data_IF_597269530171
#
_entry.id   IF_597269530171
#
_cell.length_a   1.000
_cell.length_b   1.000
_cell.length_c   1.000
_cell.angle_alpha   90.00
_cell.angle_beta   90.00
_cell.angle_gamma   90.00
#
_symmetry.space_group_name_H-M   'P 1'
#
loop_
_entity.id
_entity.type
_entity.pdbx_description
1 polymer ?
#
# COMPACT_ATOMS: atom_id res chain seq x y z
N UNK A 1 -20.28 -11.65 -10.52
CA UNK A 1 -19.09 -11.33 -10.08
C UNK A 1 -17.49 -11.71 -9.90
N UNK A 2 -16.80 -11.15 -10.36
CA UNK A 2 -15.03 -11.72 -10.13
C UNK A 2 -15.10 -10.99 -9.12
N UNK A 3 -13.72 -11.43 -8.70
CA UNK A 3 -13.07 -11.35 -7.50
C UNK A 3 -12.67 -9.93 -7.16
N UNK A 4 -12.11 -9.43 -8.11
CA UNK A 4 -11.59 -7.35 -8.53
C UNK A 4 -13.28 -6.95 -7.85
N UNK A 5 -14.19 -7.76 -8.90
CA UNK A 5 -15.63 -6.89 -8.15
C UNK A 5 -16.23 -6.78 -7.29
N UNK A 6 -15.27 -7.44 -6.35
CA UNK A 6 -16.15 -8.10 -4.63
C UNK A 6 -15.22 -7.02 -3.92
N UNK A 7 -13.87 -7.03 -4.16
CA UNK A 7 -12.79 -6.25 -3.71
C UNK A 7 -13.40 -4.64 -3.77
N UNK A 8 -13.68 -4.38 -5.16
CA UNK A 8 -13.98 -3.17 -5.49
C UNK A 8 -15.43 -2.29 -4.81
N UNK A 9 -16.40 -3.54 -4.54
CA UNK A 9 -17.39 -2.88 -3.77
C UNK A 9 -17.29 -2.59 -2.17
N UNK A 10 -16.37 -3.79 -1.59
CA UNK A 10 -16.06 -3.32 -0.37
C UNK A 10 -15.62 -2.08 -0.26
N UNK A 11 -14.40 -1.94 -1.06
CA UNK A 11 -13.86 -0.68 -0.76
C UNK A 11 -14.34 0.54 -1.23
N UNK A 12 -15.43 0.74 -2.33
CA UNK A 12 -16.36 1.63 -2.56
C UNK A 12 -16.88 1.99 -1.28
N UNK A 13 -17.51 0.92 -0.40
CA UNK A 13 -18.16 1.15 0.57
C UNK A 13 -17.03 1.81 2.00
N UNK A 14 -15.86 1.09 2.27
CA UNK A 14 -15.19 1.50 2.74
C UNK A 14 -14.81 3.46 2.98
N UNK A 15 -14.38 3.30 1.35
CA UNK A 15 -14.06 4.77 1.35
C UNK A 15 -15.01 5.80 1.68
N UNK A 16 -16.10 5.62 1.99
CA UNK A 16 -17.07 6.83 2.32
C UNK A 16 -17.57 6.49 3.65
N UNK A 17 -16.74 5.71 4.57
CA UNK A 17 -16.41 5.19 5.88
C UNK A 17 -14.98 6.51 6.42
N UNK A 18 -14.03 5.93 5.42
CA UNK A 18 -12.77 6.23 6.00
C UNK A 18 -12.89 7.76 5.99
N UNK A 19 -12.05 8.44 6.79
CA UNK A 19 -11.85 10.24 6.71
C UNK A 19 -13.01 10.67 7.77
N UNK A 20 -13.66 9.76 8.32
CA UNK A 20 -15.30 9.93 8.79
C UNK A 20 -14.79 10.27 10.68
N UNK A 21 -13.96 8.70 10.72
CA UNK A 21 -12.93 8.94 11.69
C UNK A 21 -12.08 9.20 12.55
N UNK A 22 -11.24 9.05 13.67
CA UNK A 22 -10.05 9.35 13.95
C UNK A 22 -9.02 8.78 13.24
N UNK A 23 -8.85 7.57 12.87
CA UNK A 23 -7.83 6.42 12.18
C UNK A 23 -7.28 7.33 11.34
N UNK A 24 -7.89 8.02 10.07
CA UNK A 24 -7.42 8.80 9.28
C UNK A 24 -7.37 10.26 9.93
N UNK A 25 -6.57 10.88 10.38
CA UNK A 25 -6.27 12.32 11.03
C UNK A 25 -6.51 13.56 9.84
N UNK A 26 -7.62 13.73 9.22
CA UNK A 26 -8.13 14.18 8.00
C UNK A 26 -8.12 15.85 8.71
N UNK A 27 -8.52 16.14 9.63
CA UNK A 27 -8.82 17.26 10.09
C UNK A 27 -7.22 17.73 10.48
N UNK A 28 -6.31 16.79 10.74
CA UNK A 28 -4.90 17.86 10.97
C UNK A 28 -4.11 17.75 9.56
N UNK A 29 -4.54 16.44 8.53
CA UNK A 29 -4.14 16.49 7.50
C UNK A 29 -4.79 18.07 6.80
N UNK A 30 -5.57 18.49 6.73
CA UNK A 30 -6.22 19.71 6.13
C UNK A 30 -5.20 21.05 6.74
N UNK A 31 -5.04 20.73 8.03
CA UNK A 31 -4.31 21.56 9.42
C UNK A 31 -2.73 21.82 8.39
N UNK A 32 -2.35 21.14 7.66
CA UNK A 32 -1.23 21.31 6.88
C UNK A 32 -0.28 19.57 7.70
N UNK A 33 -0.94 19.04 8.30
CA UNK A 33 -0.20 17.82 8.58
C UNK A 33 0.30 16.96 7.29
N UNK A 34 1.22 15.66 7.94
CA UNK A 34 1.43 14.79 6.52
C UNK A 34 0.47 13.45 7.00
N UNK A 35 0.59 12.58 6.08
CA UNK A 35 -0.03 11.42 6.58
C UNK A 35 0.99 10.64 6.48
N UNK A 36 1.99 10.68 5.58
CA UNK A 36 3.33 9.66 5.31
C UNK A 36 3.92 9.88 6.80
N UNK A 37 4.41 8.34 6.67
CA UNK A 37 4.86 7.73 8.18
C UNK A 37 6.45 8.41 8.02
N UNK A 38 7.07 8.45 9.30
CA UNK A 38 8.25 8.34 9.38
C UNK A 38 9.46 7.26 8.29
N UNK A 39 8.37 6.00 8.75
CA UNK A 39 9.50 5.11 7.91
C UNK A 39 9.20 5.04 6.25
N UNK A 40 8.15 5.66 5.98
CA UNK A 40 8.04 5.69 4.03
C UNK A 40 8.62 7.04 4.20
N UNK A 41 8.72 8.18 4.71
CA UNK A 41 9.51 9.44 4.33
C UNK A 41 11.42 8.84 4.61
N UNK A 42 11.57 7.90 5.15
CA UNK A 42 12.89 7.43 5.17
C UNK A 42 13.46 6.56 3.82
N UNK A 43 12.28 5.54 3.55
CA UNK A 43 12.69 4.44 2.67
C UNK A 43 12.24 5.31 1.11
N UNK A 44 11.66 6.37 1.01
CA UNK A 44 11.45 7.08 -0.31
C UNK A 44 13.15 8.52 0.09
N UNK A 45 13.12 8.60 0.95
CA UNK A 45 14.36 9.51 0.81
C UNK A 45 15.54 8.62 0.62
N UNK A 46 15.75 7.32 1.17
CA UNK A 46 17.09 6.54 0.33
C UNK A 46 16.74 6.56 -1.01
N UNK A 47 15.48 6.14 -1.56
CA UNK A 47 15.30 5.95 -3.37
C UNK A 47 15.80 6.98 -3.99
N UNK A 48 15.36 7.90 -3.71
CA UNK A 48 15.19 9.28 -4.72
C UNK A 48 15.88 10.50 -4.21
N UNK A 49 16.13 10.86 -3.06
CA UNK A 49 15.82 11.98 -2.16
C UNK A 49 15.37 13.27 -1.23
N UNK A 50 15.37 14.43 -2.19
CA UNK A 50 14.23 14.86 -2.03
C UNK A 50 12.77 14.91 -3.44
N UNK A 51 11.71 14.67 -3.03
CA UNK A 51 10.74 14.44 -3.91
C UNK A 51 10.45 15.67 -4.81
N UNK A 52 10.83 16.56 -4.68
CA UNK A 52 10.37 18.24 -4.81
C UNK A 52 10.66 17.81 -6.41
N UNK A 53 9.66 18.41 -7.34
CA UNK A 53 9.78 18.35 -8.67
C UNK A 53 9.77 17.40 -9.45
N UNK A 54 9.55 15.88 -8.67
CA UNK A 54 9.68 14.63 -9.07
C UNK A 54 8.87 14.11 -9.79
N UNK A 55 7.94 13.66 -10.64
CA UNK A 55 6.46 12.81 -11.13
C UNK A 55 6.82 11.60 -9.92
N UNK A 56 5.64 11.25 -9.44
CA UNK A 56 5.51 10.53 -8.55
C UNK A 56 3.79 9.77 -7.90
N UNK A 57 4.03 8.33 -9.03
CA UNK A 57 2.82 7.59 -8.80
C UNK A 57 2.93 7.13 -7.54
N UNK A 58 1.22 7.28 -6.71
CA UNK A 58 0.89 6.33 -6.01
C UNK A 58 0.13 5.36 -6.25
N UNK A 59 0.22 4.14 -6.81
CA UNK A 59 -0.14 3.05 -6.79
C UNK A 59 -1.17 2.41 -5.48
N UNK A 60 -2.95 2.51 -6.00
CA UNK A 60 -3.18 1.72 -5.00
C UNK A 60 -3.46 2.47 -3.54
N UNK A 61 -4.03 4.09 -4.45
CA UNK A 61 -3.64 5.40 -3.14
C UNK A 61 -4.62 5.74 -2.22
N UNK A 62 -5.64 4.55 -2.43
CA UNK A 62 -6.69 4.77 -1.78
C UNK A 62 -8.03 6.33 -1.60
N UNK A 63 -8.16 6.97 -0.30
CA UNK A 63 -9.08 8.41 -0.69
C UNK A 63 -7.42 9.42 -0.46
N UNK A 64 -6.56 9.42 -1.02
CA UNK A 64 -5.60 10.27 -1.57
C UNK A 64 -4.57 11.00 -1.00
N UNK A 65 -4.61 10.69 0.47
CA UNK A 65 -3.59 11.07 1.76
C UNK A 65 -2.13 11.32 1.54
N UNK A 66 -1.71 10.21 1.08
CA UNK A 66 -0.23 10.28 1.21
C UNK A 66 0.15 10.60 -0.22
N UNK A 67 -0.85 10.77 -1.48
CA UNK A 67 -0.58 11.06 -2.60
C UNK A 67 -0.51 12.79 -2.45
N UNK A 68 -1.47 13.30 -1.62
CA UNK A 68 -1.53 14.49 -1.00
C UNK A 68 -0.65 15.06 -0.50
N UNK A 69 0.17 13.94 0.30
CA UNK A 69 1.32 14.78 0.98
C UNK A 69 2.56 14.57 -0.08
N UNK A 70 2.71 13.78 -1.03
CA UNK A 70 3.30 13.79 -1.94
C UNK A 70 3.62 15.53 -2.59
N UNK A 71 2.57 15.80 -3.12
CA UNK A 71 1.90 17.33 -3.49
C UNK A 71 2.59 18.40 -2.57
N UNK A 72 2.17 18.26 -1.03
CA UNK A 72 2.39 18.97 0.17
C UNK A 72 4.18 18.92 -0.31
N UNK A 73 4.79 17.95 -0.46
CA UNK A 73 6.41 17.87 -0.73
C UNK A 73 6.62 18.68 -1.91
N UNK A 74 6.22 19.01 -2.82
CA UNK A 74 6.82 19.68 -4.11
C UNK A 74 6.29 19.00 -5.33
N UNK A 75 6.06 17.37 -5.08
CA UNK A 75 6.03 16.15 -5.94
C UNK A 75 4.68 16.61 -7.04
N UNK A 76 5.54 16.67 -8.05
CA UNK A 76 4.07 16.22 -9.33
C UNK A 76 3.09 15.06 -9.26
N UNK A 77 2.15 14.89 -8.22
CA UNK A 77 1.83 13.68 -7.49
C UNK A 77 0.42 13.12 -8.73
N UNK A 78 0.53 11.78 -8.89
CA UNK A 78 -0.79 11.14 -9.45
C UNK A 78 -1.15 9.79 -8.49
N UNK A 79 -2.20 9.91 -7.71
CA UNK A 79 -2.87 8.96 -7.27
C UNK A 79 -3.36 7.43 -8.29
N UNK A 80 -3.27 6.39 -8.29
CA UNK A 80 -4.24 5.22 -8.83
C UNK A 80 -4.98 4.24 -7.70
N UNK A 81 -6.47 4.45 -7.87
CA UNK A 81 -7.11 3.28 -7.03
C UNK A 81 -8.19 2.70 -8.54
N UNK A 82 -8.94 1.87 -7.77
CA UNK A 82 -9.64 1.10 -8.63
C UNK A 82 -11.20 0.94 -7.97
N UNK A 83 -10.98 1.99 -6.97
CA UNK A 83 -12.61 2.42 -6.19
C UNK A 83 -13.08 4.08 -7.10
N UNK A 84 -13.74 4.06 -7.45
CA UNK A 84 -14.73 4.98 -8.22
C UNK A 84 -14.58 6.13 -6.93
N UNK A 85 -15.07 5.60 -5.78
CA UNK A 85 -15.82 6.58 -4.99
C UNK A 85 -14.22 6.76 -4.16
N UNK A 86 -13.09 6.40 -3.95
CA UNK A 86 -11.85 6.44 -2.89
C UNK A 86 -11.48 7.56 -4.01
N UNK A 87 -11.52 7.07 -5.90
CA UNK A 87 -10.31 8.58 -6.40
C UNK A 87 -11.59 10.10 -6.30
N UNK A 88 -12.86 9.66 -6.20
CA UNK A 88 -13.72 10.92 -6.10
C UNK A 88 -13.46 11.47 -4.80
N UNK A 89 -13.19 11.00 -3.89
CA UNK A 89 -12.58 11.45 -2.43
C UNK A 89 -11.45 12.48 -2.34
N UNK A 90 -10.96 11.64 -3.14
CA UNK A 90 -9.52 12.06 -3.16
C UNK A 90 -9.34 13.45 -4.00
N UNK A 91 -9.88 13.35 -4.97
CA UNK A 91 -10.59 14.70 -5.98
C UNK A 91 -10.80 16.18 -5.14
N UNK A 92 -11.80 15.56 -4.16
CA UNK A 92 -12.31 16.80 -3.34
C UNK A 92 -11.48 16.87 -2.10
N UNK A 93 -10.68 16.27 -1.92
CA UNK A 93 -9.43 16.30 -0.50
C UNK A 93 -8.70 17.35 -1.68
N UNK A 94 -8.05 16.94 -2.59
CA UNK A 94 -7.32 18.08 -3.25
C UNK A 94 -7.60 19.06 -2.93
N UNK A 95 -8.82 19.31 -3.50
CA UNK A 95 -9.70 20.90 -3.73
C UNK A 95 -9.82 21.62 -2.14
N UNK A 96 -10.49 20.33 -1.06
CA UNK A 96 -10.26 21.34 -0.21
C UNK A 96 -8.80 22.10 0.89
N UNK A 97 -7.70 20.83 0.23
CA UNK A 97 -6.54 21.35 1.13
C UNK A 97 -5.74 22.18 0.23
N UNK A 98 -6.57 22.71 -0.94
CA UNK A 98 -5.35 23.25 -2.07
C UNK A 98 -4.37 23.10 -2.55
N UNK A 99 -4.21 21.62 -2.55
CA UNK A 99 -3.15 20.93 -3.68
C UNK A 99 -3.40 20.60 -4.79
N UNK A 100 -2.55 20.27 -5.89
CA UNK A 100 -2.58 20.08 -7.39
C UNK A 100 -2.00 18.61 -7.12
N UNK A 101 -2.90 17.55 -7.35
CA UNK A 101 -2.45 16.21 -7.95
C UNK A 101 -4.04 15.57 -8.49
N UNK A 102 -3.09 14.97 -9.20
CA UNK A 102 -4.21 14.00 -10.54
C UNK A 102 -4.42 12.54 -9.62
N UNK A 103 -5.82 12.30 -10.17
CA UNK A 103 -6.03 11.18 -9.45
C UNK A 103 -6.81 10.10 -10.45
N UNK A 104 -6.35 8.84 -10.58
CA UNK A 104 -6.81 8.07 -11.80
C UNK A 104 -7.39 7.06 -11.10
N UNK A 105 -8.83 6.62 -11.57
CA UNK A 105 -9.54 5.42 -11.64
C UNK A 105 -9.28 4.22 -12.42
N UNK A 106 -8.28 3.25 -11.93
CA UNK A 106 -7.68 2.39 -12.21
C UNK A 106 -7.25 1.25 -11.91
N UNK A 107 -6.99 -0.36 -12.65
CA UNK A 107 -6.67 -1.37 -12.06
C UNK A 107 -5.35 -1.49 -11.69
N UNK A 108 -4.51 -1.58 -10.59
CA UNK A 108 -2.94 -1.34 -10.48
C UNK A 108 -2.21 -2.63 -11.15
N UNK A 109 -3.00 -3.76 -11.36
CA UNK A 109 -2.75 -4.77 -12.48
C UNK A 109 -3.05 -4.59 -13.76
N UNK A 110 -2.97 -3.57 -14.48
CA UNK A 110 -3.44 -3.32 -15.48
C UNK A 110 -3.05 -1.62 -16.02
N UNK A 111 -2.24 -1.10 -15.76
CA UNK A 111 -1.51 -0.22 -16.16
C UNK A 111 -1.97 0.69 -17.84
N UNK A 112 -2.16 2.03 -17.36
CA UNK A 112 -3.03 2.91 -18.54
C UNK A 112 -1.81 3.09 -19.26
N UNK A 113 -1.67 3.07 -20.97
CA UNK A 113 -0.90 3.16 -21.62
C UNK A 113 -0.43 4.75 -21.40
N UNK A 114 -1.46 5.72 -21.16
CA UNK A 114 -0.95 7.43 -20.83
C UNK A 114 0.36 7.41 -19.27
N UNK A 115 0.27 6.62 -18.22
CA UNK A 115 0.76 6.72 -17.54
C UNK A 115 2.20 5.77 -17.79
N UNK A 116 2.55 5.05 -19.23
CA UNK A 116 3.63 4.39 -19.09
C UNK A 116 4.80 5.37 -18.97
N UNK A 117 5.84 5.00 -18.78
CA UNK A 117 7.21 5.76 -18.78
C UNK A 117 7.57 7.37 -18.23
N UNK A 118 5.85 7.52 -17.61
CA UNK A 118 5.85 8.64 -16.77
C UNK A 118 6.70 9.41 -15.47
N UNK A 119 6.82 8.25 -14.45
CA UNK A 119 7.28 8.81 -13.43
C UNK A 119 8.60 8.40 -12.89
N UNK A 120 9.28 9.23 -11.81
CA UNK A 120 10.22 9.60 -11.22
C UNK A 120 10.28 8.45 -9.93
N UNK A 121 8.89 8.26 -9.14
CA UNK A 121 9.20 7.28 -8.16
C UNK A 121 7.98 6.76 -8.12
N UNK A 122 7.77 5.06 -8.34
CA UNK A 122 6.39 4.44 -7.99
C UNK A 122 6.54 4.24 -6.42
N UNK A 123 5.10 4.86 -5.99
CA UNK A 123 5.29 4.37 -4.48
C UNK A 123 4.21 3.57 -4.31
N UNK A 124 4.03 2.48 -3.28
CA UNK A 124 2.93 1.90 -2.82
C UNK A 124 3.02 1.73 -1.30
N UNK A 125 2.01 1.66 -0.63
CA UNK A 125 2.38 1.68 1.22
C UNK A 125 1.08 0.87 1.72
N UNK A 126 1.04 -0.27 2.52
CA UNK A 126 0.63 -0.83 3.83
C UNK A 126 -0.86 -1.58 2.93
N UNK A 127 -0.96 -2.95 2.93
CA UNK A 127 -1.84 -4.02 2.75
C UNK A 127 -2.22 -3.66 1.32
N UNK A 128 -1.06 -3.46 0.55
CA UNK A 128 -1.95 -3.39 -0.77
C UNK A 128 -1.41 -5.01 -1.79
N UNK A 129 -0.73 -5.57 -1.39
CA UNK A 129 -0.37 -6.80 -2.16
C UNK A 129 -1.12 -7.83 -1.81
N UNK A 130 -2.16 -7.94 -0.26
CA UNK A 130 -3.51 -8.90 -0.42
C UNK A 130 -4.69 -8.51 -0.89
N UNK A 131 -4.60 -7.74 -1.95
CA UNK A 131 -6.03 -7.67 -2.95
C UNK A 131 -5.60 -7.80 -4.13
N UNK A 132 -4.03 -8.43 -4.25
CA UNK A 132 -3.74 -8.32 -5.48
C UNK A 132 -3.24 -9.88 -6.07
N UNK A 133 -4.40 -10.01 -7.13
CA UNK A 133 -4.40 -11.53 -7.80
C UNK A 133 -2.99 -11.97 -8.16
N UNK A 134 -2.50 -11.46 -9.44
CA UNK A 134 -1.23 -11.20 -9.74
C UNK A 134 -0.11 -10.04 -10.26
N UNK A 135 0.47 -10.70 -8.66
CA UNK A 135 1.71 -9.53 -8.32
C UNK A 135 3.13 -9.74 -9.73
N UNK A 136 2.98 -10.18 -10.40
CA UNK A 136 3.77 -10.44 -11.58
C UNK A 136 3.18 -9.20 -12.44
N UNK A 137 1.56 -9.35 -12.65
CA UNK A 137 1.08 -8.01 -13.54
C UNK A 137 1.23 -6.49 -12.82
N UNK A 138 1.07 -6.71 -11.40
CA UNK A 138 1.69 -5.37 -10.51
C UNK A 138 2.49 -5.05 -10.71
N UNK A 139 3.61 -6.10 -10.48
CA UNK A 139 5.41 -5.50 -10.60
C UNK A 139 5.56 -4.81 -11.72
N UNK A 140 4.91 -5.90 -13.08
CA UNK A 140 5.14 -4.74 -14.56
C UNK A 140 4.62 -3.93 -14.22
N UNK A 141 3.23 -3.46 -13.89
CA UNK A 141 2.84 -2.22 -14.24
C UNK A 141 3.28 -1.17 -13.47
N UNK A 142 3.87 -1.23 -11.91
CA UNK A 142 5.03 -0.54 -11.85
C UNK A 142 6.44 -0.51 -12.38
N UNK A 143 6.57 -1.77 -13.27
CA UNK A 143 8.38 -0.86 -13.65
C UNK A 143 7.72 -0.23 -15.26
N UNK A 144 6.69 -0.73 -15.74
CA UNK A 144 6.03 0.08 -17.01
C UNK A 144 5.90 1.69 -16.68
N UNK A 145 5.46 1.78 -15.28
CA UNK A 145 5.16 3.20 -14.99
C UNK A 145 6.22 4.55 -14.89
N UNK A 146 7.18 3.45 -14.57
CA UNK A 146 8.72 4.16 -14.32
C UNK A 146 9.40 5.04 -15.68
N UNK A 147 10.11 5.85 -15.49
CA UNK A 147 10.95 6.48 -16.42
C UNK A 147 12.64 5.40 -16.50
N UNK A 148 13.11 4.75 -17.44
CA UNK A 148 14.51 4.37 -16.87
C UNK A 148 15.23 4.85 -15.97
N UNK A 149 16.06 4.16 -15.09
CA UNK A 149 16.65 4.75 -13.86
C UNK A 149 16.35 4.95 -13.31
N UNK A 150 14.79 5.15 -12.66
CA UNK A 150 14.18 5.43 -11.71
C UNK A 150 13.35 4.19 -10.88
N UNK A 151 12.77 4.47 -9.74
CA UNK A 151 12.62 3.75 -8.47
C UNK A 151 10.99 3.27 -8.19
N UNK A 152 11.03 2.40 -7.78
CA UNK A 152 10.11 1.57 -7.18
C UNK A 152 10.14 1.78 -5.65
N UNK A 153 9.48 2.46 -4.77
CA UNK A 153 9.55 1.87 -2.96
C UNK A 153 8.02 1.46 -3.24
N UNK A 154 8.34 0.08 -2.44
CA UNK A 154 6.99 -0.47 -1.87
C UNK A 154 7.36 -1.17 -0.21
N UNK A 155 5.81 -0.44 0.68
CA UNK A 155 6.23 -0.91 1.88
C UNK A 155 4.94 -1.33 2.14
N UNK A 156 4.93 -3.00 2.60
CA UNK A 156 3.92 -3.60 3.06
C UNK A 156 3.37 -4.83 4.18
N UNK A 157 2.99 -5.50 4.34
CA UNK A 157 2.23 -6.15 5.22
C UNK A 157 3.33 -7.11 4.98
N UNK A 158 4.07 -7.54 6.20
CA UNK A 158 4.92 -8.94 6.13
C UNK A 158 4.19 -10.02 5.78
N UNK A 159 4.48 -10.68 5.07
CA UNK A 159 3.63 -12.18 4.63
C UNK A 159 3.69 -13.19 6.15
N UNK A 160 4.94 -13.19 7.10
CA UNK A 160 4.96 -14.20 8.20
C UNK A 160 4.07 -13.26 9.04
N UNK A 161 4.01 -11.92 9.29
CA UNK A 161 2.35 -11.73 9.81
C UNK A 161 1.27 -11.91 9.30
N UNK A 162 1.14 -11.84 8.59
CA UNK A 162 -0.11 -11.93 7.51
C UNK A 162 -0.64 -13.80 8.05
N UNK A 163 0.00 -14.56 8.41
CA UNK A 163 -0.26 -15.99 8.79
C UNK A 163 -0.98 -16.44 9.82
N UNK A 164 -1.22 -14.68 10.48
CA UNK A 164 -1.22 -15.14 12.35
C UNK A 164 -2.96 -14.67 12.53
N UNK A 165 -3.80 -15.62 12.65
CA UNK A 165 -4.87 -15.51 13.35
C UNK A 165 -4.70 -15.17 15.07
N UNK A 166 -4.23 -15.30 15.60
CA UNK A 166 -4.60 -15.06 16.99
C UNK A 166 -3.08 -14.88 17.56
N UNK A 167 -2.78 -14.24 18.66
CA UNK A 167 -1.47 -14.20 19.19
C UNK A 167 -1.68 -14.74 20.74
N UNK A 168 -2.93 -15.24 21.32
CA UNK A 168 -2.77 -15.75 22.54
C UNK A 168 -4.16 -16.53 22.29
N UNK A 169 -3.98 -17.77 22.45
CA UNK A 169 -2.30 -18.36 22.14
C UNK A 169 -1.95 -18.44 21.17
N UNK A 170 -0.76 -18.14 20.50
CA UNK A 170 -0.26 -18.16 18.94
C UNK A 170 -0.82 -18.80 17.91
N UNK A 171 -1.21 -18.57 17.24
CA UNK A 171 -2.16 -19.47 15.79
C UNK A 171 -2.25 -18.85 14.69
N UNK A 172 -1.46 -19.85 13.93
CA UNK A 172 -1.21 -19.09 12.47
C UNK A 172 -2.12 -20.39 11.35
N UNK A 173 -3.52 -19.09 10.92
CA UNK A 173 -4.69 -19.61 10.33
C UNK A 173 -4.82 -19.48 8.86
N UNK A 174 -3.66 -18.87 8.73
CA UNK A 174 -3.22 -18.15 7.34
C UNK A 174 -2.25 -18.46 6.17
N UNK A 175 -2.08 -19.06 4.80
CA UNK A 175 -1.24 -19.63 4.38
C UNK A 175 -0.27 -18.48 4.35
N UNK A 176 1.49 -18.81 3.55
CA UNK A 176 2.45 -17.62 3.29
C UNK A 176 2.54 -17.68 2.18
N UNK A 177 1.99 -18.10 1.00
CA UNK A 177 1.84 -18.32 -0.30
C UNK A 177 1.20 -19.56 -0.80
N UNK A 178 0.76 -19.38 -1.88
CA UNK A 178 0.68 -19.82 -3.20
C UNK A 178 -0.78 -20.29 -3.07
N UNK A 179 -1.56 -20.22 -2.53
CA UNK A 179 -3.06 -20.55 -1.86
C UNK A 179 -3.93 -19.94 -2.76
N UNK A 180 -4.93 -21.03 -2.85
CA UNK A 180 -6.36 -19.93 -3.57
C UNK A 180 -6.67 -18.83 -2.79
N UNK A 181 -7.10 -18.43 -3.89
CA UNK A 181 -7.97 -16.96 -2.75
C UNK A 181 -8.64 -16.99 -1.55
N UNK A 182 -8.73 -16.33 -0.66
CA UNK A 182 -9.03 -16.54 0.31
C UNK A 182 -10.48 -15.59 0.59
N UNK A 183 -11.36 -15.86 0.78
CA UNK A 183 -12.32 -14.90 1.07
C UNK A 183 -12.93 -15.30 2.87
N UNK A 184 -13.51 -13.78 3.17
CA UNK A 184 -13.97 -13.51 4.24
C UNK A 184 -15.44 -12.86 4.12
N UNK A 185 -16.00 -12.65 4.84
CA UNK A 185 -17.27 -12.09 5.36
C UNK A 185 -17.07 -11.04 6.31
N UNK A 186 -17.03 -10.03 6.52
CA UNK A 186 -16.96 -8.69 7.95
C UNK A 186 -18.08 -7.79 7.03
N UNK A 187 -18.70 -7.12 8.54
CA UNK A 187 -19.14 -5.75 7.98
C UNK A 187 -18.27 -4.78 8.68
N UNK A 188 -18.35 -3.55 8.32
CA UNK A 188 -17.79 -2.69 8.79
C UNK A 188 -16.28 -2.34 8.25
N UNK A 189 -15.17 -1.57 8.71
CA UNK A 189 -13.43 -1.88 8.37
C UNK A 189 -12.92 -1.61 9.44
N UNK A 190 -11.22 -1.69 9.30
CA UNK A 190 -10.60 -1.32 10.34
C UNK A 190 -10.48 0.00 11.00
N UNK A 191 -10.85 1.23 10.26
CA UNK A 191 -11.04 2.09 10.72
C UNK A 191 -12.66 2.52 11.00
N UNK A 192 -13.70 1.83 11.16
CA UNK A 192 -14.97 1.78 11.53
C UNK A 192 -15.64 0.48 11.81
N UNK A 193 -14.93 -0.41 12.77
CA UNK A 193 -15.85 -1.19 12.93
C UNK A 193 -16.85 -1.90 13.23
N UNK A 194 -17.44 -0.72 13.72
CA UNK A 194 -18.99 -0.93 14.15
C UNK A 194 -20.10 -0.40 13.05
N UNK A 195 -19.30 0.06 11.66
CA UNK A 195 -19.62 0.14 10.73
C UNK A 195 -21.05 -0.56 10.12
N UNK A 196 -22.47 -0.47 9.88
CA UNK A 196 -22.93 -1.58 8.58
C UNK A 196 -22.69 -1.22 7.26
N UNK A 197 -22.19 -2.10 6.81
CA UNK A 197 -21.65 -2.12 5.53
C UNK A 197 -22.52 -3.45 4.54
N UNK A 198 -22.76 -3.09 3.00
CA UNK A 198 -23.58 -4.43 2.51
C UNK A 198 -22.77 -5.24 2.19
N UNK A 199 -21.83 -4.73 1.48
CA UNK A 199 -20.20 -5.56 0.31
C UNK A 199 -19.81 -5.94 1.66
N UNK A 200 -19.55 -6.71 2.06
CA UNK A 200 -18.79 -7.62 3.25
C UNK A 200 -18.00 -8.91 3.01
N UNK A 201 -17.82 -8.98 1.51
CA UNK A 201 -17.27 -9.94 0.79
C UNK A 201 -15.96 -9.58 0.41
N UNK A 202 -14.97 -10.15 1.48
CA UNK A 202 -13.29 -9.49 1.05
C UNK A 202 -13.02 -11.04 0.30
N UNK A 203 -12.14 -10.78 -1.00
CA UNK A 203 -11.21 -11.62 -1.46
C UNK A 203 -9.62 -11.14 -1.55
N UNK A 204 -8.89 -11.79 -0.91
CA UNK A 204 -7.48 -11.83 -0.40
C UNK A 204 -6.40 -12.64 -0.72
N UNK A 205 -5.51 -12.14 -0.91
CA UNK A 205 -4.46 -13.53 -1.77
C UNK A 205 -2.72 -13.50 -0.76
N UNK A 206 -2.21 -14.65 -0.57
CA UNK A 206 -0.98 -14.62 -0.07
C UNK A 206 -0.10 -15.00 -1.07
N UNK A 207 0.87 -13.62 -0.73
CA UNK A 207 2.07 -13.73 -1.28
C UNK A 207 3.14 -13.52 -0.63
N UNK A 208 4.24 -14.90 -1.13
CA UNK A 208 5.45 -14.64 -0.24
C UNK A 208 6.32 -13.91 -0.48
N UNK A 209 7.63 -13.16 0.71
CA UNK A 209 8.33 -12.61 0.16
C UNK A 209 9.13 -13.05 -0.99
N UNK A 210 9.55 -14.22 -1.43
CA UNK A 210 10.03 -14.72 -2.43
C UNK A 210 9.27 -14.28 -3.87
N UNK A 211 8.16 -14.57 -3.83
CA UNK A 211 7.46 -14.42 -4.75
C UNK A 211 7.30 -13.03 -5.13
N UNK A 212 7.11 -12.00 -4.70
CA UNK A 212 7.38 -10.92 -4.71
C UNK A 212 8.43 -10.15 -5.15
N UNK A 213 9.50 -10.56 -4.79
CA UNK A 213 11.00 -10.46 -5.16
C UNK A 213 11.17 -10.91 -6.36
N UNK A 214 11.15 -12.31 -6.77
CA UNK A 214 11.02 -12.77 -8.41
C UNK A 214 10.16 -12.11 -8.97
N UNK A 215 8.50 -11.58 -8.78
CA UNK A 215 8.12 -11.25 -9.65
C UNK A 215 8.68 -9.62 -9.94
N UNK A 216 9.42 -8.80 -8.82
CA UNK A 216 10.07 -7.91 -9.59
C UNK A 216 11.40 -7.82 -10.65
N UNK A 217 11.94 -8.69 -10.26
CA UNK A 217 13.30 -9.24 -10.79
C UNK A 217 12.90 -9.65 -12.12
N UNK A 218 12.00 -10.72 -12.80
CA UNK A 218 11.20 -10.73 -13.79
C UNK A 218 10.68 -9.86 -14.77
N UNK A 219 10.19 -8.75 -13.87
CA UNK A 219 9.44 -7.57 -14.34
C UNK A 219 10.50 -6.96 -14.97
N UNK A 220 11.49 -6.83 -14.88
CA UNK A 220 13.09 -6.17 -15.17
C UNK A 220 13.36 -4.91 -14.19
N UNK A 221 12.95 -4.77 -13.35
CA UNK A 221 13.35 -4.17 -11.90
C UNK A 221 14.59 -4.97 -11.48
N UNK A 222 15.81 -3.67 -11.25
CA UNK A 222 16.84 -4.72 -10.07
C UNK A 222 16.80 -4.36 -8.72
N UNK A 223 16.86 -5.08 -7.63
CA UNK A 223 16.16 -4.87 -5.90
C UNK A 223 17.04 -4.37 -5.85
N UNK A 224 17.48 -3.36 -5.12
CA UNK A 224 18.49 -2.61 -4.64
C UNK A 224 18.70 -2.76 -2.96
N UNK A 225 17.09 -2.86 -2.39
CA UNK A 225 17.15 -3.37 -1.07
C UNK A 225 15.99 -3.54 -0.76
N UNK A 226 16.23 -4.96 0.02
CA UNK A 226 14.73 -5.31 1.07
C UNK A 226 15.20 -5.16 2.99
N UNK A 227 14.09 -4.61 3.51
CA UNK A 227 14.10 -4.54 4.56
C UNK A 227 13.23 -5.17 5.10
N UNK A 228 13.17 -5.49 6.26
CA UNK A 228 12.25 -6.16 7.08
C UNK A 228 12.00 -5.77 8.87
N UNK A 229 10.91 -5.15 8.75
CA UNK A 229 10.64 -4.51 10.24
C UNK A 229 10.24 -4.92 11.40
N UNK A 230 10.18 -4.83 12.29
CA UNK A 230 9.74 -5.29 13.68
C UNK A 230 9.13 -5.03 14.50
N UNK A 231 8.53 -3.63 13.82
CA UNK A 231 7.59 -3.25 14.63
C UNK A 231 6.68 -1.85 13.68
N UNK A 232 5.27 -1.20 14.24
CA UNK A 232 5.42 -0.41 13.62
C UNK A 232 4.86 0.86 14.61
N UNK A 233 3.46 1.98 14.01
CA UNK A 233 2.97 2.76 14.77
C UNK A 233 2.20 2.75 14.82
N UNK A 234 1.28 1.99 13.66
CA UNK A 234 -0.03 1.64 13.74
C UNK A 234 -0.10 -0.31 13.76
N UNK A 235 -1.15 -0.53 14.01
CA UNK A 235 -1.35 -2.13 14.09
C UNK A 235 -1.33 -2.40 13.16
N UNK A 236 -0.91 -3.20 12.51
CA UNK A 236 -1.17 -3.76 10.61
C UNK A 236 -1.71 -5.16 10.50
N UNK A 237 -2.52 -5.50 12.18
CA UNK A 237 -3.06 -6.86 12.01
C UNK A 237 -4.71 -6.35 12.30
N UNK A 238 -4.85 -5.13 12.61
CA UNK A 238 -6.20 -4.67 12.33
C UNK A 238 -6.73 -5.05 14.06
N UNK A 239 -5.97 -4.81 15.19
CA UNK A 239 -6.67 -4.87 16.13
C UNK A 239 -6.28 -6.29 16.56
N UNK A 240 -5.40 -7.03 16.35
CA UNK A 240 -5.35 -7.96 17.03
C UNK A 240 -3.87 -7.93 18.03
N UNK A 241 -2.93 -6.99 17.42
CA UNK A 241 -1.74 -6.52 18.43
C UNK A 241 -2.22 -5.31 19.72
N UNK A 242 -1.65 -5.49 19.98
CA UNK A 242 -1.65 -4.35 21.87
C UNK A 242 -0.43 -3.18 21.29
N UNK A 243 -0.39 -2.46 21.44
CA UNK A 243 0.45 -0.96 21.32
C UNK A 243 1.70 -1.52 22.88
N UNK A 244 2.68 -1.58 22.65
CA UNK A 244 3.88 -1.41 24.19
C UNK A 244 3.54 -0.17 24.65
N UNK A 245 4.78 -0.01 25.67
CA UNK A 245 4.79 1.50 26.33
C UNK A 245 5.41 2.14 25.44
N UNK A 246 6.18 2.01 24.66
CA UNK A 246 6.48 2.61 23.42
C UNK A 246 5.42 3.40 22.44
N UNK A 247 4.40 3.16 22.57
CA UNK A 247 3.55 3.03 21.58
C UNK A 247 3.53 2.09 20.50
N UNK A 248 4.52 1.57 20.09
CA UNK A 248 4.89 0.35 19.21
C UNK A 248 4.12 -1.06 19.30
N UNK A 249 3.45 -1.09 18.11
CA UNK A 249 3.22 -2.45 17.83
C UNK A 249 3.92 -3.72 17.37
N UNK A 250 4.10 -4.50 18.07
CA UNK A 250 4.72 -5.85 17.92
C UNK A 250 4.52 -7.25 17.35
N UNK A 251 5.07 -7.99 16.94
CA UNK A 251 4.20 -9.38 16.88
C UNK A 251 5.50 -10.52 17.80
N UNK A 252 5.19 -11.25 18.43
CA UNK A 252 6.36 -12.03 19.67
C UNK A 252 5.66 -13.21 19.84
N UNK A 253 6.76 -14.20 18.83
CA UNK A 253 6.52 -15.88 19.38
C UNK A 253 6.94 -16.32 20.74
N UNK A 254 6.22 -17.53 21.22
CA UNK A 254 6.16 -18.15 22.37
C UNK A 254 8.02 -17.71 23.01
N UNK A 255 8.98 -17.68 22.62
CA UNK A 255 10.13 -17.20 22.93
C UNK A 255 10.32 -16.23 23.22
N UNK A 256 9.54 -14.88 23.22
CA UNK A 256 9.66 -13.62 23.16
C UNK A 256 10.56 -13.05 21.95
N UNK A 257 10.84 -14.13 20.91
CA UNK A 257 11.35 -13.36 19.66
C UNK A 257 10.74 -12.75 18.62
N UNK A 258 10.85 -11.14 17.83
CA UNK A 258 10.00 -10.48 17.38
C UNK A 258 9.99 -11.48 16.21
N UNK A 259 8.44 -11.46 15.13
CA UNK A 259 8.12 -11.72 14.11
C UNK A 259 7.92 -10.42 13.20
N UNK A 260 8.87 -10.14 12.05
CA UNK A 260 8.66 -8.57 10.91
C UNK A 260 6.80 -8.73 11.06
N UNK A 261 6.42 -7.34 11.33
CA UNK A 261 5.44 -6.96 10.81
C UNK A 261 4.96 -6.18 9.26
N UNK A 262 6.31 -5.60 8.61
CA UNK A 262 6.04 -5.21 7.39
C UNK A 262 7.42 -5.23 6.99
N UNK A 263 7.67 -5.42 5.77
CA UNK A 263 8.89 -4.65 4.59
C UNK A 263 9.27 -4.39 3.55
N UNK A 264 10.05 -3.43 3.41
CA UNK A 264 10.43 -2.00 2.34
C UNK A 264 10.74 -3.15 1.08
N UNK A 265 10.42 -2.80 -0.28
CA UNK A 265 10.81 -3.08 -1.53
C UNK A 265 11.82 -1.93 -2.49
N UNK A 266 13.06 -1.75 -2.25
CA UNK A 266 13.04 -0.37 -2.97
C UNK A 266 13.76 -1.15 -4.22
N UNK A 267 13.17 -0.92 -5.81
CA UNK A 267 13.99 -1.99 -6.59
C UNK A 267 14.34 -0.21 -7.95
N UNK A 268 14.70 -0.52 -9.19
CA UNK A 268 15.28 0.43 -10.27
C UNK A 268 14.99 -0.44 -11.11
N UNK A 269 14.37 0.55 -12.31
CA UNK A 269 14.05 -0.01 -13.98
C UNK A 269 15.77 0.40 -14.25
N UNK A 270 16.12 -0.66 -14.98
CA UNK A 270 17.15 -0.26 -15.48
C UNK A 270 17.51 0.40 -16.63
N UNK A 271 18.62 1.36 -16.70
CA UNK A 271 18.37 2.36 -17.83
C UNK A 271 19.09 2.33 -18.98
N UNK A 272 18.07 3.02 -19.69
CA UNK A 272 18.57 3.02 -21.23
C UNK A 272 20.15 2.41 -21.92
N UNK A 273 20.29 1.28 -21.60
CA UNK A 273 22.18 1.07 -21.75
C UNK A 273 22.20 0.00 -20.90
N UNK A 274 21.70 -0.64 -19.80
CA UNK A 274 22.33 -1.83 -19.06
C UNK A 274 22.17 -2.99 -19.29
N UNK A 275 21.79 -3.15 -20.57
CA UNK A 275 21.50 -4.33 -21.33
C UNK A 275 22.80 -5.46 -21.98
N UNK A 276 23.55 -5.82 -21.27
CA UNK A 276 24.62 -6.92 -21.49
C UNK A 276 24.49 -7.78 -20.74
#
# INVERSE_FOLDING_TARGET
>A
MGDTDLNRALWDERAVLHGQDDYYDVAGFLGGASSLSERELVEVHAAVGDVAGLDVLHLQCHFGLDTLSFARLGARATGLDFSSVAVARARELAREADLDATFVEADSQRLLTELEGGFDLVFSSYGVLCWIADVDAWMRSAHDALRPGRRLVLIDLHPASQMVGAVEPLEFDFPYLGAAPMRFEASGSYAAPDAATSANTSVEYAHGLGEIVNAAVASGLRVDALTEWLDESFDPRGGILAADDEGLFRLRLGGGFPLPLTFSLRATKAGAGAQA
#
